data_IF_935172777921
#
_entry.id   IF_935172777921
#
_cell.length_a   1.000
_cell.length_b   1.000
_cell.length_c   1.000
_cell.angle_alpha   90.00
_cell.angle_beta   90.00
_cell.angle_gamma   90.00
#
_symmetry.space_group_name_H-M   'P 1'
#
loop_
_entity.id
_entity.type
_entity.pdbx_description
1 polymer ?
#
# COMPACT_ATOMS: atom_id res chain seq x y z
N UNK A 1 -3.35 7.13 -16.61
CA UNK A 1 -2.50 5.79 -16.27
C UNK A 1 -2.37 4.98 -16.04
N UNK A 2 -2.70 4.57 -14.93
CA UNK A 2 -3.79 2.93 -14.62
C UNK A 2 -4.34 2.67 -15.68
N UNK A 3 -5.37 3.29 -16.87
CA UNK A 3 -6.30 2.96 -17.22
C UNK A 3 -5.59 2.34 -18.79
N UNK A 4 -4.62 3.12 -19.25
CA UNK A 4 -3.36 3.34 -20.21
C UNK A 4 -2.60 1.36 -20.32
N UNK A 5 -2.32 1.46 -19.01
CA UNK A 5 -1.29 0.61 -18.42
C UNK A 5 -2.09 -0.83 -17.99
N UNK A 6 -3.51 -0.67 -17.88
CA UNK A 6 -5.02 -1.69 -18.07
C UNK A 6 -4.66 -2.08 -19.65
N UNK A 7 -5.11 -1.36 -20.18
CA UNK A 7 -5.41 -1.78 -21.65
C UNK A 7 -4.03 -2.51 -22.24
N UNK A 8 -2.93 -2.31 -22.10
CA UNK A 8 -1.40 -2.68 -22.87
C UNK A 8 -1.74 -4.18 -22.05
N UNK A 9 -1.74 -4.29 -20.52
CA UNK A 9 -1.48 -5.19 -20.01
C UNK A 9 -2.60 -6.51 -20.59
N UNK A 10 -3.97 -5.68 -20.97
CA UNK A 10 -5.07 -6.89 -21.79
C UNK A 10 -4.13 -7.54 -23.03
N UNK A 11 -3.50 -7.03 -23.75
CA UNK A 11 -3.42 -6.87 -25.04
C UNK A 11 -1.91 -8.30 -25.09
N UNK A 12 -0.93 -7.85 -23.55
CA UNK A 12 0.14 -8.64 -23.81
C UNK A 12 -0.30 -9.81 -23.12
N UNK A 13 -1.47 -10.18 -22.00
CA UNK A 13 -1.59 -11.04 -21.11
C UNK A 13 -2.84 -11.52 -20.82
N UNK A 14 -3.72 -11.02 -22.08
CA UNK A 14 -5.23 -11.81 -21.96
C UNK A 14 -5.65 -12.93 -20.78
N UNK A 15 -5.20 -14.19 -21.37
CA UNK A 15 -5.19 -15.18 -20.28
C UNK A 15 -5.24 -14.94 -18.52
N UNK A 16 -4.01 -14.06 -17.94
CA UNK A 16 -3.72 -13.24 -16.60
C UNK A 16 -4.94 -12.49 -16.57
N UNK A 17 -5.77 -12.17 -16.55
CA UNK A 17 -6.72 -10.71 -15.92
C UNK A 17 -7.94 -11.25 -15.50
N UNK A 18 -7.91 -11.20 -14.59
CA UNK A 18 -9.44 -11.52 -13.44
C UNK A 18 -10.24 -10.92 -14.30
N UNK A 19 -10.71 -12.30 -13.99
CA UNK A 19 -12.55 -11.90 -14.21
C UNK A 19 -13.16 -10.61 -13.16
N UNK A 20 -13.26 -9.59 -13.40
CA UNK A 20 -13.88 -8.61 -12.31
C UNK A 20 -15.05 -8.38 -12.53
N UNK A 21 -16.20 -8.30 -12.03
CA UNK A 21 -17.50 -7.12 -12.11
C UNK A 21 -16.68 -5.61 -12.16
N UNK A 22 -17.76 -5.15 -13.24
CA UNK A 22 -17.32 -3.48 -13.68
C UNK A 22 -17.97 -2.83 -12.02
N UNK A 23 -17.45 -1.98 -11.60
CA UNK A 23 -17.79 -1.16 -10.64
C UNK A 23 -18.90 -0.22 -10.74
N UNK A 24 -20.10 -0.13 -10.10
CA UNK A 24 -21.02 0.71 -10.88
C UNK A 24 -20.74 2.48 -10.89
N UNK A 25 -21.39 3.36 -11.37
CA UNK A 25 -20.98 4.47 -11.57
C UNK A 25 -21.41 5.03 -10.10
N UNK A 26 -22.20 4.71 -9.37
CA UNK A 26 -22.48 5.12 -8.14
C UNK A 26 -21.52 4.86 -6.98
N UNK A 27 -21.13 3.87 -6.99
CA UNK A 27 -19.82 3.00 -6.34
C UNK A 27 -18.46 3.95 -6.90
N UNK A 28 -18.15 4.16 -7.51
CA UNK A 28 -17.39 5.27 -8.39
C UNK A 28 -17.16 6.41 -8.16
N UNK A 29 -18.49 7.18 -7.97
CA UNK A 29 -18.91 8.23 -7.45
C UNK A 29 -18.75 8.69 -5.72
N UNK A 30 -18.71 7.42 -4.95
CA UNK A 30 -18.63 7.42 -3.45
C UNK A 30 -17.41 7.32 -3.92
N UNK A 31 -16.50 6.41 -3.95
CA UNK A 31 -14.98 6.08 -4.08
C UNK A 31 -14.30 7.65 -4.12
N UNK A 32 -14.63 7.94 -5.11
CA UNK A 32 -14.38 9.71 -5.56
C UNK A 32 -14.24 10.71 -4.26
N UNK A 33 -15.75 10.63 -3.67
CA UNK A 33 -15.99 11.57 -2.95
C UNK A 33 -14.92 11.13 -1.17
N UNK A 34 -15.31 9.68 -0.86
CA UNK A 34 -14.09 9.45 0.11
C UNK A 34 -12.75 9.90 0.12
N UNK A 35 -12.20 9.71 -1.06
CA UNK A 35 -10.95 10.20 -1.55
C UNK A 35 -10.55 11.78 -1.26
N UNK A 36 -11.89 12.65 -1.71
CA UNK A 36 -11.69 14.30 -1.53
C UNK A 36 -11.77 14.31 -0.06
N UNK A 37 -12.92 13.90 0.48
CA UNK A 37 -12.81 13.60 2.22
C UNK A 37 -11.51 13.71 3.01
N UNK A 38 -10.89 12.84 2.37
CA UNK A 38 -9.55 12.12 2.87
C UNK A 38 -8.32 13.04 2.89
N UNK A 39 -8.30 13.65 1.48
CA UNK A 39 -7.64 14.65 1.15
C UNK A 39 -7.71 16.09 1.96
N UNK A 40 -9.03 16.01 2.13
CA UNK A 40 -9.26 17.59 2.49
C UNK A 40 -9.05 17.81 4.22
N UNK A 41 -9.34 16.82 4.81
CA UNK A 41 -8.97 15.91 5.94
C UNK A 41 -7.35 15.92 6.29
N UNK A 42 -6.36 15.32 5.74
CA UNK A 42 -5.17 15.71 5.58
C UNK A 42 -4.29 16.88 5.43
N UNK A 43 -5.17 17.75 4.54
CA UNK A 43 -4.59 18.96 4.51
C UNK A 43 -4.72 19.85 5.85
N UNK A 44 -6.58 19.66 6.58
CA UNK A 44 -6.75 20.52 7.58
C UNK A 44 -5.56 20.20 8.44
N UNK A 45 -5.17 18.83 8.84
CA UNK A 45 -4.39 18.39 9.59
C UNK A 45 -2.94 19.29 9.94
N UNK A 46 -2.68 18.99 9.04
CA UNK A 46 -1.18 19.28 8.20
C UNK A 46 -1.55 20.97 8.58
N UNK A 47 -2.17 21.53 8.28
CA UNK A 47 -2.94 23.28 8.33
C UNK A 47 -2.81 23.78 9.90
N UNK A 48 -3.23 22.47 10.63
CA UNK A 48 -3.39 22.59 12.70
C UNK A 48 -2.62 22.61 12.91
N UNK A 49 -1.30 21.80 12.49
CA UNK A 49 -0.09 22.00 12.82
C UNK A 49 -0.02 20.82 13.74
N UNK A 50 -0.93 19.53 13.12
CA UNK A 50 -0.55 17.97 13.80
C UNK A 50 0.47 17.31 13.14
N UNK A 51 0.99 17.41 12.07
CA UNK A 51 2.43 17.36 11.28
C UNK A 51 3.08 18.27 10.04
N UNK A 52 3.91 18.68 10.29
CA UNK A 52 4.49 19.47 9.02
C UNK A 52 3.85 19.52 7.90
N UNK A 53 3.93 20.35 6.76
CA UNK A 53 2.90 20.24 5.75
C UNK A 53 4.35 20.00 4.47
N UNK A 54 5.20 19.40 4.97
CA UNK A 54 6.35 18.99 4.03
C UNK A 54 6.16 17.60 3.91
N UNK A 55 5.46 16.85 4.87
CA UNK A 55 5.01 15.49 4.68
C UNK A 55 3.83 15.49 3.70
N UNK A 56 3.05 16.04 3.32
CA UNK A 56 2.13 16.07 2.50
C UNK A 56 2.81 15.83 0.89
N UNK A 57 4.11 16.37 0.75
CA UNK A 57 4.60 16.23 -0.62
C UNK A 57 6.06 15.15 -0.18
N UNK A 58 6.37 14.77 0.91
CA UNK A 58 7.53 13.83 1.12
C UNK A 58 7.25 12.35 0.61
N UNK A 59 6.94 12.56 -1.04
CA UNK A 59 7.04 11.15 -2.10
C UNK A 59 7.96 10.91 -2.43
N UNK A 60 8.45 9.91 -2.72
CA UNK A 60 9.90 9.88 -3.64
C UNK A 60 9.43 9.29 -4.39
N UNK A 61 9.20 10.74 -5.54
CA UNK A 61 8.40 10.63 -6.74
C UNK A 61 9.66 9.78 -7.95
N UNK A 62 11.30 10.45 -7.73
CA UNK A 62 11.83 10.21 -8.82
C UNK A 62 12.22 8.15 -8.58
N UNK A 63 12.18 8.23 -7.51
CA UNK A 63 12.45 6.74 -7.24
C UNK A 63 11.44 5.80 -7.70
N UNK A 64 9.65 6.44 -7.12
CA UNK A 64 8.51 5.53 -8.16
C UNK A 64 8.56 5.84 -9.30
N UNK A 65 8.88 6.56 -10.01
CA UNK A 65 8.65 6.54 -11.63
C UNK A 65 10.08 5.62 -12.38
N UNK A 66 11.16 5.54 -11.89
CA UNK A 66 11.84 4.41 -11.88
C UNK A 66 11.36 3.10 -11.42
N UNK A 67 10.54 2.61 -10.47
CA UNK A 67 9.99 1.55 -9.80
C UNK A 67 8.37 1.46 -10.59
N UNK A 68 7.80 2.16 -10.71
CA UNK A 68 6.68 1.86 -11.56
C UNK A 68 6.41 0.97 -12.64
N UNK A 69 7.34 0.94 -13.76
CA UNK A 69 7.59 -0.08 -15.00
C UNK A 69 7.51 -1.40 -13.88
N UNK A 70 8.68 -1.79 -13.42
CA UNK A 70 8.37 -3.13 -12.20
C UNK A 70 7.07 -3.34 -12.31
N UNK A 71 6.50 -2.97 -11.21
CA UNK A 71 5.56 -3.37 -11.11
C UNK A 71 4.30 -3.84 -11.84
N UNK A 72 4.54 -3.38 -13.10
CA UNK A 72 3.63 -4.10 -14.05
C UNK A 72 4.15 -5.04 -14.89
N UNK A 73 5.02 -4.99 -14.79
CA UNK A 73 6.35 -6.42 -15.55
C UNK A 73 5.77 -7.37 -14.63
N UNK A 74 5.58 -7.50 -13.40
CA UNK A 74 5.26 -8.07 -12.22
C UNK A 74 3.38 -8.62 -12.41
N UNK A 75 2.63 -7.75 -12.89
CA UNK A 75 1.51 -8.26 -12.47
C UNK A 75 0.94 -9.52 -13.15
N UNK A 76 1.35 -9.64 -14.45
CA UNK A 76 1.03 -11.21 -15.10
C UNK A 76 1.64 -12.35 -14.42
N UNK A 77 2.45 -12.45 -13.84
CA UNK A 77 3.04 -13.50 -12.94
C UNK A 77 2.13 -13.35 -11.84
N UNK A 78 1.89 -12.56 -10.83
CA UNK A 78 0.81 -12.39 -9.40
C UNK A 78 -0.57 -13.04 -10.21
N UNK A 79 -0.78 -12.54 -11.32
CA UNK A 79 -2.17 -12.99 -11.79
C UNK A 79 -2.28 -14.10 -12.24
N UNK A 80 -1.30 -14.35 -13.11
CA UNK A 80 -1.05 -16.31 -12.96
C UNK A 80 -1.24 -17.39 -11.60
N UNK A 81 -0.21 -16.89 -10.97
CA UNK A 81 -0.08 -17.26 -9.09
C UNK A 81 -1.65 -17.27 -8.88
N UNK A 82 -2.30 -16.26 -8.77
CA UNK A 82 -3.78 -15.89 -8.13
C UNK A 82 -4.89 -16.84 -9.04
N UNK A 83 -4.29 -17.20 -10.38
CA UNK A 83 -5.66 -17.92 -11.14
C UNK A 83 -5.11 -19.48 -10.84
N UNK A 84 -4.25 -19.97 -10.79
CA UNK A 84 -3.87 -21.08 -10.20
C UNK A 84 -3.79 -21.82 -8.67
N UNK A 85 -4.31 -20.37 -8.02
CA UNK A 85 -4.29 -20.81 -6.66
C UNK A 85 -2.90 -20.88 -5.42
N UNK A 86 -1.88 -20.70 -6.57
CA UNK A 86 -1.01 -20.70 -5.79
C UNK A 86 -0.32 -19.92 -4.84
N UNK A 87 -0.07 -19.96 -3.66
CA UNK A 87 -0.01 -19.32 -2.23
C UNK A 87 1.28 -19.17 -1.60
N UNK A 88 1.78 -20.57 -2.34
CA UNK A 88 3.46 -20.25 -1.58
C UNK A 88 4.43 -20.19 -2.70
N UNK A 89 4.95 -19.71 -3.62
CA UNK A 89 5.43 -19.72 -4.21
C UNK A 89 6.56 -18.87 -3.79
N UNK A 90 7.83 -18.80 -2.99
CA UNK A 90 8.50 -18.40 -2.20
C UNK A 90 10.12 -18.63 -2.73
N UNK A 91 10.81 -17.70 -2.91
CA UNK A 91 12.68 -17.62 -3.52
C UNK A 91 12.94 -19.24 -2.80
N UNK A 92 13.81 -19.85 -4.02
CA UNK A 92 14.76 -20.91 -3.40
C UNK A 92 15.34 -21.27 -2.52
N UNK A 93 15.80 -19.43 -2.36
CA UNK A 93 17.06 -19.70 -1.23
C UNK A 93 16.67 -19.72 0.22
N UNK A 94 15.63 -19.57 0.32
CA UNK A 94 14.65 -19.48 1.66
C UNK A 94 14.21 -21.08 1.94
N UNK A 95 15.17 -21.16 3.58
CA UNK A 95 14.81 -22.81 4.20
C UNK A 95 13.57 -22.46 5.12
N UNK A 96 12.37 -23.56 4.23
CA UNK A 96 10.98 -22.58 4.88
C UNK A 96 10.96 -23.54 6.01
N UNK A 97 11.61 -24.42 6.85
CA UNK A 97 11.57 -25.05 7.99
C UNK A 97 12.34 -24.10 9.41
N UNK A 98 12.49 -22.50 8.66
CA UNK A 98 12.81 -21.30 9.30
C UNK A 98 12.05 -20.46 9.64
N UNK A 99 11.04 -20.64 9.21
CA UNK A 99 9.69 -19.28 9.33
C UNK A 99 8.46 -20.58 9.54
N UNK A 100 7.54 -19.04 10.45
CA UNK A 100 6.33 -19.70 10.55
C UNK A 100 5.26 -19.77 9.13
N UNK A 101 4.73 -20.67 8.44
CA UNK A 101 3.96 -20.73 7.29
C UNK A 101 3.22 -19.52 6.99
N UNK A 102 3.07 -18.71 7.83
CA UNK A 102 2.25 -17.47 7.49
C UNK A 102 3.32 -16.72 6.71
N UNK A 103 4.23 -16.61 7.02
CA UNK A 103 5.71 -15.78 6.22
C UNK A 103 6.12 -16.44 4.59
N UNK A 104 5.22 -17.70 4.92
CA UNK A 104 5.69 -18.84 3.29
C UNK A 104 4.57 -18.18 2.52
N UNK A 105 3.82 -17.30 2.65
CA UNK A 105 2.83 -16.70 1.51
C UNK A 105 2.68 -15.94 0.79
N UNK A 106 2.65 -15.95 -0.33
CA UNK A 106 2.39 -14.76 -1.50
C UNK A 106 1.00 -14.25 -0.95
N UNK A 107 0.96 -12.77 -0.50
CA UNK A 107 -0.13 -11.76 -1.24
C UNK A 107 -0.41 -11.84 -2.80
N UNK A 108 -1.72 -11.38 -3.24
CA UNK A 108 -1.96 -11.06 -4.18
C UNK A 108 -1.74 -10.11 -5.32
N UNK A 109 -0.89 -9.44 -4.73
CA UNK A 109 0.10 -8.07 -5.39
C UNK A 109 1.62 -8.41 -4.80
N UNK A 110 1.94 -9.41 -4.39
CA UNK A 110 3.68 -9.49 -4.23
C UNK A 110 4.49 -10.65 -5.29
N UNK A 111 5.58 -10.70 -5.69
CA UNK A 111 5.84 -11.34 -6.90
C UNK A 111 6.40 -12.35 -5.93
N UNK A 112 7.27 -12.59 -4.77
CA UNK A 112 8.10 -13.64 -3.94
C UNK A 112 8.03 -13.61 -2.81
N UNK A 113 6.34 -13.17 -2.17
CA UNK A 113 6.23 -13.07 -0.82
C UNK A 113 6.60 -12.38 0.35
N UNK A 114 6.60 -12.16 1.38
CA UNK A 114 6.75 -11.44 2.48
C UNK A 114 8.10 -11.68 2.37
N UNK A 115 9.50 -12.93 2.27
CA UNK A 115 10.47 -12.79 2.39
C UNK A 115 11.49 -12.32 1.35
N UNK A 116 10.66 -11.40 0.52
CA UNK A 116 11.80 -10.95 -0.70
C UNK A 116 12.15 -9.19 -0.78
N UNK A 117 13.56 -8.85 -0.46
CA UNK A 117 14.00 -7.55 -0.78
C UNK A 117 13.25 -7.24 -1.98
N UNK A 118 13.02 -7.71 -3.05
CA UNK A 118 12.55 -7.14 -4.45
C UNK A 118 11.13 -7.23 -4.02
N UNK A 119 10.61 -7.96 -3.52
CA UNK A 119 8.53 -7.47 -3.25
C UNK A 119 8.84 -6.59 -1.86
N UNK A 120 9.72 -6.48 -0.83
CA UNK A 120 9.70 -4.84 -0.21
C UNK A 120 10.50 -3.67 -0.67
N UNK A 121 10.70 -4.45 -1.62
CA UNK A 121 11.06 -3.03 -2.42
C UNK A 121 10.29 -2.26 -3.47
N UNK A 122 9.31 -2.94 -3.53
CA UNK A 122 7.95 -2.41 -4.07
C UNK A 122 6.51 -2.10 -3.69
N UNK A 123 6.51 -3.07 -2.40
CA UNK A 123 5.71 -2.52 -1.43
C UNK A 123 4.62 -1.15 -1.40
N UNK A 124 5.61 -0.29 -1.02
CA UNK A 124 4.84 0.98 -1.04
C UNK A 124 4.15 1.37 -2.28
N UNK A 125 4.74 1.22 -3.27
CA UNK A 125 4.45 1.44 -4.59
C UNK A 125 3.37 1.00 -4.81
N UNK A 126 3.11 -0.36 -4.93
CA UNK A 126 2.07 -1.09 -4.78
C UNK A 126 0.73 -0.42 -4.21
N UNK A 127 0.77 -0.51 -2.64
CA UNK A 127 0.08 0.17 -1.88
C UNK A 127 -0.29 1.69 -2.88
N UNK A 128 0.34 2.66 -2.53
CA UNK A 128 0.06 3.56 -3.19
C UNK A 128 -1.15 3.47 -4.84
N UNK A 129 -0.49 2.27 -5.60
CA UNK A 129 -1.33 1.94 -6.82
C UNK A 129 -2.63 1.36 -6.36
N UNK A 130 -2.98 0.77 -4.97
CA UNK A 130 -3.93 -0.01 -4.45
C UNK A 130 -5.07 0.80 -4.20
N UNK A 131 -4.52 1.81 -3.42
CA UNK A 131 -5.24 2.93 -3.27
C UNK A 131 -5.62 3.92 -4.16
N UNK A 132 -4.93 4.07 -5.02
CA UNK A 132 -5.01 5.46 -5.93
C UNK A 132 -4.32 6.66 -5.60
N UNK A 133 -3.11 6.50 -4.85
CA UNK A 133 -2.26 7.86 -4.32
C UNK A 133 -2.78 8.24 -2.59
N UNK A 134 -3.95 7.53 -2.00
CA UNK A 134 -4.01 7.65 -0.52
C UNK A 134 -3.83 6.59 0.41
N UNK A 135 -2.56 6.28 -0.10
CA UNK A 135 -2.03 5.45 1.03
C UNK A 135 -1.75 5.75 2.43
N UNK A 136 -0.70 6.92 1.61
CA UNK A 136 0.21 8.03 3.10
C UNK A 136 -0.53 9.03 3.66
N UNK A 137 -1.86 9.69 2.95
CA UNK A 137 -3.06 9.85 3.37
C UNK A 137 -3.62 9.09 4.73
N UNK A 138 -4.27 8.13 4.24
CA UNK A 138 -4.98 7.17 4.99
C UNK A 138 -3.87 7.08 6.22
N UNK A 139 -2.57 6.49 6.10
CA UNK A 139 -1.63 6.43 7.39
C UNK A 139 -1.72 7.56 8.32
N UNK A 140 -1.39 9.01 7.63
CA UNK A 140 -1.54 10.35 8.40
C UNK A 140 -2.26 9.90 9.62
N UNK A 141 -3.32 9.73 9.17
CA UNK A 141 -4.95 9.57 9.65
C UNK A 141 -4.76 9.18 11.68
N UNK A 142 -3.78 8.55 11.67
CA UNK A 142 -3.63 7.59 13.03
C UNK A 142 -2.84 8.80 14.13
N UNK A 143 -2.29 10.18 13.39
CA UNK A 143 -1.28 11.23 14.17
C UNK A 143 -2.00 11.94 14.89
N UNK A 144 -2.92 12.56 14.10
CA UNK A 144 -4.20 13.17 15.47
C UNK A 144 -4.65 12.71 16.51
N UNK A 145 -5.39 11.31 16.34
CA UNK A 145 -5.68 11.00 17.63
C UNK A 145 -4.53 10.61 18.58
N UNK A 146 -3.08 10.07 18.06
CA UNK A 146 -2.26 10.03 18.90
C UNK A 146 -1.59 10.96 19.24
N UNK A 147 -1.56 11.80 18.59
CA UNK A 147 -1.17 13.22 19.37
C UNK A 147 -2.01 13.84 20.46
N UNK A 148 -3.44 13.74 20.67
CA UNK A 148 -4.34 14.40 21.52
C UNK A 148 -4.19 13.29 22.64
N UNK A 149 -4.34 11.64 22.14
CA UNK A 149 -3.94 10.82 23.38
C UNK A 149 -2.80 11.21 24.29
N UNK A 150 -1.44 11.61 23.46
CA UNK A 150 -0.11 12.01 24.47
C UNK A 150 -0.30 13.38 25.09
N UNK A 151 -1.04 14.21 24.92
CA UNK A 151 -1.19 15.19 25.07
C UNK A 151 -2.09 14.95 26.60
N UNK A 152 -2.65 14.11 26.54
CA UNK A 152 -3.61 13.89 28.21
C UNK A 152 -3.52 13.14 29.20
N UNK A 153 -1.69 12.78 28.70
CA UNK A 153 -0.52 12.06 29.60
C UNK A 153 0.46 12.91 29.99
N UNK A 154 0.38 14.08 29.16
CA UNK A 154 1.30 15.15 29.53
C UNK A 154 1.93 15.76 30.76
N UNK A 155 1.51 15.40 31.89
CA UNK A 155 1.84 15.39 33.18
C UNK A 155 3.13 14.88 33.49
N UNK A 156 3.13 13.62 32.48
CA UNK A 156 4.43 12.67 33.23
C UNK A 156 6.01 13.53 32.01
N UNK A 157 6.84 13.54 32.35
CA UNK A 157 7.70 13.87 32.27
C UNK A 157 7.80 13.63 30.76
N UNK A 158 8.38 14.57 29.08
CA UNK A 158 8.03 14.10 27.95
C UNK A 158 8.89 13.04 27.41
N UNK A 159 9.89 12.34 27.93
CA UNK A 159 11.18 11.32 27.91
C UNK A 159 10.37 10.09 28.45
N UNK A 160 9.41 9.87 28.64
CA UNK A 160 8.93 8.84 29.76
C UNK A 160 7.61 8.27 29.24
N UNK A 161 7.29 8.84 27.97
CA UNK A 161 6.11 8.01 27.68
C UNK A 161 6.83 6.92 26.62
N UNK A 162 5.74 5.42 26.86
CA UNK A 162 6.35 4.45 26.16
C UNK A 162 4.96 4.75 24.85
N UNK A 163 4.86 3.87 23.67
CA UNK A 163 4.07 3.72 22.68
C UNK A 163 4.21 2.53 22.31
N UNK A 164 3.27 1.39 22.21
CA UNK A 164 3.52 0.24 21.98
C UNK A 164 2.38 0.51 20.68
N UNK A 165 3.12 -0.07 19.53
CA UNK A 165 2.72 -0.12 18.15
C UNK A 165 3.08 -1.97 18.17
N UNK A 166 1.15 -2.24 17.53
CA UNK A 166 0.72 -3.90 17.35
C UNK A 166 1.25 -3.85 15.82
N UNK A 167 2.31 -4.13 15.04
CA UNK A 167 2.08 -4.38 14.09
C UNK A 167 0.91 -5.97 13.78
N UNK A 168 0.64 -5.15 13.03
CA UNK A 168 -0.62 -6.15 11.98
C UNK A 168 -0.10 -7.07 11.02
#
# INVERSE_FOLDING_TARGET
>A
HKQISSKVMEFLAPDAIPNTEPISPEMLNEIRRSIEDLEKLDWQDAEEGIYPKSQLFDTPWLEWAARYPLVWLDMPSTWQRRRNKKTRDIPNQIDPDAYPDYYLQNFHHQTDGYLSDHSAGLYDIQVEILFNGTADSMRRRIIAPLKRGLRRFSNRSQGNQKVLDVAT
#
